data_IF_851748817316
#
_entry.id   IF_851748817316
#
_cell.length_a   1.000
_cell.length_b   1.000
_cell.length_c   1.000
_cell.angle_alpha   90.00
_cell.angle_beta   90.00
_cell.angle_gamma   90.00
#
_symmetry.space_group_name_H-M   'P 1'
#
loop_
_entity.id
_entity.type
_entity.pdbx_description
1 polymer ?
#
# COMPACT_ATOMS: atom_id res chain seq x y z
N UNK A 1 18.54 0.90 -6.82
CA UNK A 1 18.83 1.89 -5.31
C UNK A 1 20.16 2.59 -5.27
N UNK A 2 20.52 3.70 -5.51
CA UNK A 2 21.72 4.30 -4.79
C UNK A 2 22.52 3.53 -3.84
N UNK A 3 23.37 3.67 -3.21
CA UNK A 3 24.05 2.83 -2.25
C UNK A 3 23.78 4.35 -0.30
N UNK A 4 23.42 3.89 0.37
CA UNK A 4 22.65 4.87 1.66
C UNK A 4 24.35 5.05 2.05
N UNK A 5 24.92 6.58 1.79
CA UNK A 5 25.91 6.59 2.69
C UNK A 5 26.45 7.12 4.11
N UNK A 6 24.94 7.35 4.78
CA UNK A 6 25.23 7.67 6.16
C UNK A 6 23.47 6.99 6.46
N UNK A 7 22.92 5.80 7.83
CA UNK A 7 22.07 6.21 7.90
C UNK A 7 22.17 6.32 10.15
N UNK A 8 20.96 7.02 10.31
CA UNK A 8 20.91 7.51 11.91
C UNK A 8 19.98 7.41 12.46
N UNK A 9 19.35 7.24 13.18
CA UNK A 9 17.48 7.61 13.56
C UNK A 9 16.67 7.41 12.76
N UNK A 10 17.10 6.19 11.63
CA UNK A 10 15.27 6.16 11.05
C UNK A 10 15.83 6.92 9.55
N UNK A 11 16.44 7.81 9.42
CA UNK A 11 17.03 8.99 8.36
C UNK A 11 18.10 8.39 7.50
N UNK A 12 18.09 7.71 6.39
CA UNK A 12 19.00 7.56 5.60
C UNK A 12 19.38 9.12 4.54
N UNK A 13 21.07 8.93 4.50
CA UNK A 13 21.60 9.63 3.07
C UNK A 13 22.18 9.53 2.54
N UNK A 14 21.31 9.85 1.26
CA UNK A 14 21.94 9.37 -0.56
C UNK A 14 22.24 10.07 -1.64
N UNK A 15 23.01 10.20 -1.87
CA UNK A 15 23.32 10.96 -3.29
C UNK A 15 21.81 10.85 -4.08
N UNK A 16 21.37 11.95 -4.94
CA UNK A 16 20.00 12.52 -5.34
C UNK A 16 20.31 11.89 -7.26
N UNK A 17 19.40 11.08 -7.74
CA UNK A 17 19.18 11.02 -8.87
C UNK A 17 18.16 11.72 -9.81
N UNK A 18 18.52 11.42 -11.34
CA UNK A 18 17.55 11.99 -12.02
C UNK A 18 16.15 11.92 -11.15
N UNK A 19 15.89 10.59 -10.75
CA UNK A 19 14.38 10.07 -10.70
C UNK A 19 13.79 10.84 -9.37
N UNK A 20 14.49 11.95 -8.68
CA UNK A 20 14.54 12.32 -7.23
C UNK A 20 13.77 13.65 -8.13
N UNK A 21 14.23 14.10 -9.48
CA UNK A 21 14.07 15.30 -9.55
C UNK A 21 12.56 15.97 -9.19
N UNK A 22 11.55 15.79 -9.18
CA UNK A 22 9.73 15.69 -8.69
C UNK A 22 10.17 15.91 -7.25
N UNK A 23 10.66 15.17 -6.55
CA UNK A 23 10.84 15.18 -4.77
C UNK A 23 11.87 16.59 -4.51
N UNK A 24 13.04 16.67 -5.17
CA UNK A 24 13.69 17.54 -4.81
C UNK A 24 13.10 19.00 -5.26
N UNK A 25 12.64 18.82 -6.39
CA UNK A 25 12.11 20.55 -6.86
C UNK A 25 10.51 21.10 -6.15
N UNK A 26 9.70 19.63 -5.78
CA UNK A 26 8.81 19.62 -4.06
C UNK A 26 9.56 20.09 -2.81
N UNK A 27 10.66 19.93 -2.49
CA UNK A 27 11.11 20.47 -1.15
C UNK A 27 11.83 21.82 -1.39
N UNK A 28 12.55 21.90 -2.41
CA UNK A 28 12.47 23.29 -3.09
C UNK A 28 11.71 24.43 -3.07
N UNK A 29 10.67 24.43 -3.91
CA UNK A 29 9.27 24.80 -4.04
C UNK A 29 8.73 25.58 -2.15
N UNK A 30 8.46 24.20 -1.87
CA UNK A 30 7.78 24.39 -0.36
C UNK A 30 8.93 24.73 0.92
N UNK A 31 10.58 24.66 0.54
CA UNK A 31 11.07 24.72 1.48
C UNK A 31 11.78 26.10 1.80
N UNK A 32 11.76 26.75 0.23
CA UNK A 32 12.40 27.94 0.09
C UNK A 32 11.29 29.44 -0.07
N UNK A 33 10.21 29.06 0.80
CA UNK A 33 8.96 29.93 0.33
C UNK A 33 9.51 31.58 1.27
N UNK A 34 10.36 31.84 2.46
CA UNK A 34 10.44 33.23 3.37
C UNK A 34 12.44 33.36 2.64
N UNK A 35 13.09 33.02 1.86
CA UNK A 35 14.19 33.27 1.75
C UNK A 35 14.40 34.44 1.03
N UNK A 36 15.10 35.34 1.17
CA UNK A 36 15.46 36.73 0.21
C UNK A 36 15.90 36.25 -0.89
N UNK A 37 16.54 35.78 -1.20
CA UNK A 37 16.76 35.26 -2.71
C UNK A 37 15.91 35.19 -3.51
N UNK A 38 14.99 33.83 -3.26
CA UNK A 38 13.83 33.44 -3.92
C UNK A 38 12.36 34.64 -4.34
N UNK A 39 12.38 35.45 -3.06
CA UNK A 39 11.83 36.64 -3.35
C UNK A 39 12.05 37.84 -4.55
N UNK A 40 13.38 37.95 -4.32
CA UNK A 40 13.95 38.88 -5.21
C UNK A 40 14.28 37.99 -6.40
N UNK A 41 14.64 37.05 -6.88
CA UNK A 41 14.59 36.69 -8.51
C UNK A 41 13.62 36.18 -8.70
N UNK A 42 12.65 35.70 -8.10
CA UNK A 42 11.31 35.13 -8.90
C UNK A 42 10.00 35.73 -7.87
N UNK A 43 10.14 37.19 -8.17
CA UNK A 43 9.00 37.49 -7.41
C UNK A 43 7.46 37.47 -7.55
N UNK A 44 6.96 36.85 -9.08
CA UNK A 44 5.92 36.07 -9.74
C UNK A 44 5.91 34.70 -9.27
N UNK A 45 6.74 34.13 -9.14
CA UNK A 45 6.36 32.80 -8.84
C UNK A 45 5.05 32.51 -8.21
N UNK A 46 4.57 32.52 -7.51
CA UNK A 46 3.43 32.51 -6.83
C UNK A 46 2.07 33.03 -8.04
N UNK A 47 2.49 33.23 -9.16
CA UNK A 47 1.43 34.11 -10.18
C UNK A 47 1.43 32.55 -11.32
N UNK A 48 3.01 32.53 -10.98
CA UNK A 48 3.23 31.52 -11.95
C UNK A 48 3.75 29.66 -11.42
N UNK A 49 2.95 29.30 -10.58
CA UNK A 49 3.42 28.19 -9.92
C UNK A 49 4.16 26.85 -10.95
N UNK A 50 3.55 26.90 -11.77
CA UNK A 50 4.16 26.24 -12.92
C UNK A 50 4.99 26.05 -13.61
N UNK A 51 5.28 27.61 -14.07
CA UNK A 51 6.60 28.25 -14.71
C UNK A 51 7.69 28.24 -13.64
N UNK A 52 7.52 28.16 -12.38
CA UNK A 52 8.46 28.17 -11.49
C UNK A 52 8.75 26.26 -11.46
N UNK A 53 7.87 25.76 -11.03
CA UNK A 53 7.97 24.20 -10.97
C UNK A 53 9.23 23.74 -11.99
N UNK A 54 8.49 23.79 -13.36
CA UNK A 54 9.19 23.02 -14.57
C UNK A 54 10.67 24.13 -14.59
N UNK A 55 11.16 24.77 -14.24
CA UNK A 55 12.61 25.47 -13.77
C UNK A 55 13.01 25.31 -12.98
N UNK A 56 12.57 25.35 -11.86
CA UNK A 56 13.48 24.51 -10.95
C UNK A 56 14.14 23.54 -10.96
N UNK A 57 12.78 22.56 -11.52
CA UNK A 57 13.08 21.07 -12.07
C UNK A 57 13.96 21.19 -12.82
N UNK A 58 14.11 22.13 -13.87
CA UNK A 58 15.66 21.69 -15.00
C UNK A 58 16.93 22.07 -14.17
N UNK A 59 16.83 23.35 -13.81
CA UNK A 59 17.73 24.14 -12.71
C UNK A 59 18.78 22.59 -11.93
N UNK A 60 17.66 22.04 -11.32
CA UNK A 60 18.22 21.22 -10.62
C UNK A 60 18.68 19.51 -11.70
N UNK A 61 17.95 19.42 -12.66
CA UNK A 61 18.68 18.28 -13.82
C UNK A 61 19.84 19.04 -14.11
N UNK A 62 20.22 20.20 -14.44
CA UNK A 62 21.50 20.70 -14.39
C UNK A 62 22.25 20.64 -13.53
N UNK A 63 22.21 20.53 -12.57
CA UNK A 63 23.07 20.49 -11.33
C UNK A 63 23.52 18.91 -11.24
N UNK A 64 22.70 18.06 -11.40
CA UNK A 64 22.69 16.88 -11.39
C UNK A 64 23.87 16.22 -12.92
N UNK A 65 23.09 17.09 -13.66
CA UNK A 65 24.49 16.55 -14.89
C UNK A 65 25.55 17.08 -14.56
N UNK A 66 25.60 17.95 -13.71
CA UNK A 66 27.28 18.24 -13.75
C UNK A 66 28.05 17.97 -12.12
N UNK A 67 27.99 16.63 -12.19
CA UNK A 67 28.82 15.95 -10.54
C UNK A 67 30.04 16.58 -10.19
N UNK A 68 30.54 16.98 -11.07
CA UNK A 68 32.03 17.91 -10.52
C UNK A 68 31.93 18.79 -9.94
N UNK A 69 31.13 19.78 -10.40
CA UNK A 69 30.76 20.91 -9.31
C UNK A 69 29.62 20.84 -8.34
N UNK A 70 28.43 20.51 -8.14
CA UNK A 70 27.40 19.90 -7.51
C UNK A 70 27.46 18.37 -7.00
N UNK A 71 26.88 18.31 -5.64
CA UNK A 71 26.68 16.93 -5.31
C UNK A 71 25.54 16.90 -4.40
N UNK A 72 24.23 16.50 -4.73
CA UNK A 72 22.96 17.01 -4.35
C UNK A 72 22.49 15.85 -3.66
N UNK A 73 22.45 15.72 -2.02
CA UNK A 73 22.14 14.41 -1.27
C UNK A 73 20.94 15.14 -0.82
N UNK A 74 20.28 13.57 -0.95
CA UNK A 74 18.50 13.20 -0.14
C UNK A 74 19.02 12.99 1.42
N UNK A 75 18.25 13.85 1.80
CA UNK A 75 17.80 13.14 3.20
C UNK A 75 16.42 12.50 3.23
N UNK A 76 16.56 11.07 3.30
CA UNK A 76 14.96 10.47 3.32
C UNK A 76 14.51 9.90 4.64
N UNK A 77 13.32 10.27 5.67
CA UNK A 77 13.31 9.49 6.13
C UNK A 77 13.13 8.49 5.90
N UNK A 78 13.82 7.19 5.82
CA UNK A 78 13.40 5.73 5.57
C UNK A 78 12.68 4.83 6.37
N UNK A 79 11.26 5.43 5.58
CA UNK A 79 9.81 5.49 6.60
C UNK A 79 10.43 4.25 6.91
N UNK A 80 10.23 4.90 8.53
CA UNK A 80 9.61 3.37 9.39
C UNK A 80 8.28 3.97 9.26
N UNK A 81 8.07 2.68 8.24
CA UNK A 81 7.26 1.50 8.67
C UNK A 81 7.44 1.28 10.23
N UNK A 82 7.04 1.61 11.33
CA UNK A 82 7.07 1.18 12.35
C UNK A 82 7.21 -0.32 12.93
N UNK A 83 7.00 -1.00 11.44
CA UNK A 83 7.79 -2.15 11.27
C UNK A 83 7.55 -2.75 11.59
N UNK A 84 6.67 -2.97 12.95
CA UNK A 84 6.31 -3.86 14.49
C UNK A 84 7.15 -5.30 13.97
N UNK A 85 8.24 -5.11 14.35
CA UNK A 85 9.13 -6.01 13.83
C UNK A 85 8.41 -7.10 14.36
N UNK A 86 8.05 -6.83 15.84
CA UNK A 86 6.89 -7.86 16.42
C UNK A 86 5.53 -6.74 16.31
N UNK A 87 4.51 -7.76 15.53
CA UNK A 87 3.11 -7.45 16.30
C UNK A 87 2.79 -7.37 17.54
N UNK A 88 3.31 -6.07 18.07
CA UNK A 88 2.78 -6.25 20.06
C UNK A 88 1.12 -6.57 19.94
N UNK A 89 0.47 -6.27 19.64
CA UNK A 89 -0.88 -6.46 19.12
C UNK A 89 -1.17 -7.83 19.30
N UNK A 90 0.06 -9.13 18.35
CA UNK A 90 -0.11 -10.43 18.72
C UNK A 90 0.09 -11.30 19.72
N UNK A 91 -0.86 -11.82 20.23
CA UNK A 91 -0.38 -13.27 21.02
C UNK A 91 0.05 -14.24 19.83
N UNK A 92 1.52 -14.29 19.97
CA UNK A 92 2.18 -15.73 19.18
C UNK A 92 1.53 -16.69 19.00
N UNK A 93 1.33 -17.21 20.18
CA UNK A 93 0.81 -18.71 20.14
C UNK A 93 -0.57 -18.89 19.87
N UNK A 94 -1.50 -18.00 20.04
CA UNK A 94 -2.71 -18.00 19.09
C UNK A 94 -2.46 -17.64 17.84
N UNK A 95 -1.86 -16.62 17.36
CA UNK A 95 -1.72 -16.47 16.08
C UNK A 95 -1.24 -17.35 15.04
N UNK A 96 -0.26 -18.43 15.61
CA UNK A 96 0.32 -19.73 15.06
C UNK A 96 -0.79 -20.52 15.23
N UNK A 97 -1.23 -20.75 16.13
CA UNK A 97 -2.52 -21.73 16.04
C UNK A 97 -3.34 -21.67 15.19
N UNK A 98 -4.02 -20.10 15.30
CA UNK A 98 -5.07 -19.95 14.13
C UNK A 98 -4.41 -20.04 12.80
N UNK A 99 -2.80 -19.58 12.71
CA UNK A 99 -2.68 -19.85 11.37
C UNK A 99 -2.01 -20.98 10.40
N UNK A 100 -2.13 -21.85 11.60
CA UNK A 100 -1.90 -23.74 11.00
C UNK A 100 -3.25 -24.31 10.83
N UNK A 101 -4.48 -24.14 12.15
CA UNK A 101 -5.58 -24.31 11.67
C UNK A 101 -6.28 -23.95 10.03
N UNK A 102 -5.83 -22.98 9.96
CA UNK A 102 -6.11 -22.04 8.44
C UNK A 102 -5.96 -22.03 7.67
N UNK A 103 -4.21 -22.84 7.86
CA UNK A 103 -3.80 -23.19 6.55
C UNK A 103 -4.08 -24.77 6.59
N UNK A 104 -4.21 -25.65 6.92
CA UNK A 104 -4.63 -26.69 7.25
C UNK A 104 -5.99 -26.98 6.71
N UNK A 105 -7.18 -25.83 6.99
CA UNK A 105 -8.44 -26.08 6.36
C UNK A 105 -8.24 -25.80 4.66
N UNK A 106 -7.54 -25.23 3.88
CA UNK A 106 -7.28 -24.78 2.79
C UNK A 106 -6.73 -26.33 2.15
N UNK A 107 -6.15 -27.17 2.94
CA UNK A 107 -5.80 -28.60 2.39
C UNK A 107 -6.71 -29.23 2.68
N UNK A 108 -7.95 -29.53 3.56
CA UNK A 108 -8.50 -30.24 3.80
C UNK A 108 -9.97 -29.85 3.08
N UNK A 109 -10.55 -28.80 2.94
CA UNK A 109 -11.88 -28.82 2.25
C UNK A 109 -11.32 -27.98 1.10
N UNK A 110 -10.54 -27.38 0.50
CA UNK A 110 -10.63 -26.70 -0.78
C UNK A 110 -9.65 -27.41 -1.60
N UNK A 111 -8.89 -28.61 -1.11
CA UNK A 111 -7.77 -29.03 -2.17
C UNK A 111 -8.54 -29.58 -3.41
N UNK A 112 -9.93 -29.88 -3.62
CA UNK A 112 -10.74 -30.54 -4.62
C UNK A 112 -9.94 -29.66 -5.78
N UNK A 113 -10.19 -28.10 -5.55
CA UNK A 113 -9.87 -26.83 -6.61
C UNK A 113 -8.59 -26.76 -6.42
N UNK A 114 -7.70 -26.55 -5.25
CA UNK A 114 -6.32 -26.46 -5.64
C UNK A 114 -6.28 -25.14 -6.02
N UNK A 115 -5.79 -24.51 -7.33
CA UNK A 115 -5.49 -23.37 -8.27
C UNK A 115 -6.43 -22.84 -8.95
N UNK A 116 -7.63 -23.79 -9.37
CA UNK A 116 -8.66 -23.37 -9.93
C UNK A 116 -9.64 -22.92 -9.05
N UNK A 117 -9.94 -21.98 -8.45
CA UNK A 117 -10.69 -21.52 -7.15
C UNK A 117 -10.57 -19.84 -7.20
N UNK A 118 -11.69 -18.93 -6.93
CA UNK A 118 -11.77 -17.86 -6.63
C UNK A 118 -12.00 -18.08 -4.90
N UNK A 119 -10.87 -17.83 -4.02
CA UNK A 119 -10.83 -17.55 -3.01
C UNK A 119 -10.96 -16.51 -2.41
N UNK A 120 -12.21 -16.31 -1.76
CA UNK A 120 -12.74 -14.95 -0.70
C UNK A 120 -11.99 -14.94 0.38
N UNK A 121 -11.23 -14.03 0.54
CA UNK A 121 -10.12 -14.33 2.00
C UNK A 121 -10.96 -13.38 2.70
N UNK A 122 -10.71 -12.04 2.77
CA UNK A 122 -11.37 -10.65 3.64
C UNK A 122 -12.13 -9.89 2.85
N UNK A 123 -13.49 -10.28 3.31
CA UNK A 123 -14.45 -9.37 2.52
C UNK A 123 -15.00 -8.54 4.03
N UNK A 124 -14.82 -7.12 4.26
CA UNK A 124 -14.75 -5.89 5.12
C UNK A 124 -15.64 -4.97 4.55
N UNK A 125 -17.42 -4.88 5.41
CA UNK A 125 -18.29 -3.56 5.25
C UNK A 125 -17.61 -3.04 6.71
N UNK A 126 -17.48 -1.36 6.49
CA UNK A 126 -17.72 -0.61 7.68
C UNK A 126 -18.78 -0.75 8.76
N UNK A 127 -19.32 -0.41 9.88
CA UNK A 127 -19.68 -1.03 10.58
C UNK A 127 -21.01 -0.22 9.73
N UNK A 128 -21.00 1.34 9.53
CA UNK A 128 -21.89 2.44 9.40
C UNK A 128 -22.78 2.07 8.61
N UNK A 129 -21.74 1.07 7.54
CA UNK A 129 -22.17 1.02 6.35
C UNK A 129 -22.70 -0.29 6.09
N UNK A 130 -23.60 -0.91 6.96
CA UNK A 130 -23.61 -2.53 6.77
C UNK A 130 -24.69 -2.52 6.35
N UNK A 131 -25.83 -3.58 6.45
CA UNK A 131 -27.07 -3.99 5.89
C UNK A 131 -27.47 -2.50 4.71
N UNK A 132 -26.49 -2.54 3.57
CA UNK A 132 -26.85 -1.59 2.78
C UNK A 132 -26.69 -2.39 1.67
N UNK A 133 -26.46 -3.44 1.43
CA UNK A 133 -26.19 -4.65 -0.07
C UNK A 133 -24.30 -4.17 -0.13
N UNK A 134 -23.88 -3.61 0.82
CA UNK A 134 -22.41 -3.90 0.29
C UNK A 134 -21.48 -4.91 0.57
N UNK A 135 -22.16 -5.85 1.34
CA UNK A 135 -21.62 -7.10 1.66
C UNK A 135 -21.73 -8.01 0.43
N UNK A 136 -22.59 -7.97 -0.26
CA UNK A 136 -23.57 -8.88 -0.93
C UNK A 136 -22.71 -8.27 -2.49
N UNK A 137 -22.51 -7.05 -2.70
CA UNK A 137 -21.74 -6.96 -4.06
C UNK A 137 -20.54 -7.29 -3.52
N UNK A 138 -19.57 -7.38 -2.49
CA UNK A 138 -17.88 -7.86 -2.91
C UNK A 138 -18.34 -9.18 -3.57
N UNK A 139 -19.61 -9.56 -2.55
CA UNK A 139 -19.24 -11.01 -2.57
C UNK A 139 -19.87 -11.70 -4.50
N UNK A 140 -21.12 -10.98 -4.91
CA UNK A 140 -21.29 -10.85 -6.19
C UNK A 140 -19.99 -10.60 -7.26
N UNK A 141 -19.32 -9.51 -7.00
CA UNK A 141 -17.73 -9.30 -7.51
C UNK A 141 -17.03 -10.45 -7.57
N UNK A 142 -17.19 -11.15 -6.74
CA UNK A 142 -15.90 -12.53 -6.53
C UNK A 142 -16.21 -13.78 -7.54
N UNK A 143 -18.31 -13.97 -7.61
CA UNK A 143 -18.80 -14.87 -8.60
C UNK A 143 -18.45 -14.60 -9.60
N UNK A 144 -18.78 -13.57 -10.20
CA UNK A 144 -18.76 -12.99 -11.67
C UNK A 144 -16.92 -13.06 -12.02
N UNK A 145 -16.51 -12.68 -11.64
CA UNK A 145 -15.01 -13.56 -11.77
C UNK A 145 -14.51 -15.00 -11.88
N UNK A 146 -15.36 -15.83 -11.07
CA UNK A 146 -15.18 -17.46 -10.85
C UNK A 146 -15.81 -17.97 -12.46
N UNK A 147 -17.07 -17.12 -12.42
CA UNK A 147 -18.12 -17.56 -13.74
C UNK A 147 -17.11 -17.41 -14.76
N UNK A 148 -16.77 -16.26 -15.19
CA UNK A 148 -15.60 -15.76 -16.13
C UNK A 148 -14.70 -17.15 -16.50
N UNK A 149 -13.94 -17.60 -15.57
CA UNK A 149 -13.00 -19.17 -15.70
C UNK A 149 -13.90 -19.95 -15.60
N UNK A 150 -15.20 -20.26 -15.19
CA UNK A 150 -16.18 -21.40 -15.10
C UNK A 150 -15.22 -22.43 -13.47
N UNK A 151 -14.42 -21.35 -12.43
CA UNK A 151 -14.56 -21.89 -11.27
C UNK A 151 -14.69 -21.71 -10.27
N UNK A 152 -15.05 -22.40 -9.18
CA UNK A 152 -15.61 -22.06 -7.82
C UNK A 152 -15.22 -21.01 -7.30
N UNK A 153 -16.55 -20.41 -6.30
CA UNK A 153 -16.06 -19.53 -5.51
C UNK A 153 -16.05 -20.47 -3.74
N UNK A 154 -14.93 -20.09 -3.25
CA UNK A 154 -14.49 -20.94 -1.62
C UNK A 154 -14.19 -19.83 -0.71
N UNK A 155 -15.02 -19.75 0.28
CA UNK A 155 -14.18 -18.83 1.54
C UNK A 155 -14.89 -19.64 3.03
N UNK A 156 -14.16 -19.00 3.94
CA UNK A 156 -14.54 -19.52 5.43
C UNK A 156 -15.03 -18.50 5.47
N UNK A 157 -16.44 -18.70 6.24
CA UNK A 157 -17.14 -17.66 6.62
C UNK A 157 -17.61 -17.68 8.19
N UNK A 158 -17.11 -16.80 8.81
CA UNK A 158 -17.57 -16.14 9.84
C UNK A 158 -18.93 -16.42 10.38
N UNK A 159 -19.31 -16.41 11.76
CA UNK A 159 -20.85 -16.19 12.53
C UNK A 159 -21.91 -15.72 12.21
N UNK A 160 -20.85 -14.19 11.62
CA UNK A 160 -22.21 -13.17 11.38
C UNK A 160 -22.42 -13.12 9.76
N UNK A 161 -21.20 -13.68 9.11
CA UNK A 161 -20.74 -14.20 7.62
C UNK A 161 -21.66 -14.99 7.25
N UNK A 162 -22.03 -16.22 7.87
CA UNK A 162 -22.63 -17.08 7.41
C UNK A 162 -23.88 -16.78 6.50
N UNK A 163 -25.23 -15.72 7.08
CA UNK A 163 -26.41 -15.67 6.46
C UNK A 163 -26.49 -15.09 5.13
N UNK A 164 -25.28 -14.83 4.98
CA UNK A 164 -25.05 -13.51 3.98
C UNK A 164 -24.88 -14.61 2.92
N UNK A 165 -23.86 -15.55 2.90
CA UNK A 165 -23.66 -16.70 2.22
C UNK A 165 -24.65 -17.53 1.63
N UNK A 166 -24.81 -18.00 2.71
CA UNK A 166 -26.55 -19.19 3.19
C UNK A 166 -27.56 -18.03 1.78
N UNK A 167 -27.73 -17.27 2.09
CA UNK A 167 -29.30 -16.11 1.12
C UNK A 167 -27.97 -16.44 -0.48
N UNK A 168 -26.37 -16.11 -0.87
CA UNK A 168 -26.39 -15.97 -1.85
C UNK A 168 -25.99 -17.49 -2.34
N UNK A 169 -26.79 -18.77 -2.01
CA UNK A 169 -26.33 -19.79 -2.38
C UNK A 169 -25.46 -21.05 -2.12
N UNK A 170 -24.50 -20.17 -1.23
CA UNK A 170 -23.31 -21.00 -1.06
C UNK A 170 -23.58 -22.18 -0.18
N UNK A 171 -23.02 -23.33 -0.69
CA UNK A 171 -22.61 -25.14 0.37
C UNK A 171 -22.19 -24.92 1.31
N UNK A 172 -22.97 -25.10 2.52
CA UNK A 172 -21.73 -25.37 3.79
C UNK A 172 -21.22 -26.78 3.76
N UNK A 173 -19.58 -27.09 3.40
CA UNK A 173 -18.88 -28.11 2.87
C UNK A 173 -17.83 -29.04 4.04
N UNK A 174 -18.08 -27.86 5.57
CA UNK A 174 -17.53 -28.07 6.36
C UNK A 174 -17.88 -26.85 7.68
N UNK A 175 -18.05 -27.75 8.77
CA UNK A 175 -17.47 -26.71 9.96
C UNK A 175 -16.69 -26.85 11.11
N UNK A 176 -15.91 -25.75 11.54
CA UNK A 176 -14.95 -25.64 12.38
C UNK A 176 -15.32 -24.77 13.35
N UNK A 177 -14.79 -25.43 14.67
CA UNK A 177 -14.34 -24.51 15.52
C UNK A 177 -13.20 -24.25 15.83
N UNK A 178 -12.65 -22.72 15.79
CA UNK A 178 -11.17 -22.52 15.77
C UNK A 178 -11.35 -21.52 17.11
#
# INVERSE_FOLDING_TARGET
>A
MPESILSHNGFALREATEADLPALTRIHVQGFTEEPYEQYCFPRRNEYPDDYWQWTKQSYKDFLDQPHKYTIYLLEDVKHDPGLDQRRDVNVVHFEAFSEAAGQRFHTYFAEWADKQVNLSSLVVHPDFRRRGGGTMLVRWGMDRAQAKAWPVTLCASPMGRFLYEYLEFRTIATEVV
#
